data_IF_874636865583
#
_entry.id   IF_874636865583
#
_cell.length_a   1.000
_cell.length_b   1.000
_cell.length_c   1.000
_cell.angle_alpha   90.00
_cell.angle_beta   90.00
_cell.angle_gamma   90.00
#
_symmetry.space_group_name_H-M   'P 1'
#
loop_
_entity.id
_entity.type
_entity.pdbx_description
1 polymer ?
#
# COMPACT_ATOMS: atom_id res chain seq x y z
N UNK A 1 -21.34 -33.75 -42.91
CA UNK A 1 -19.84 -32.59 -43.24
C UNK A 1 -19.04 -33.44 -42.21
N UNK A 2 -17.60 -33.20 -43.43
CA UNK A 2 -16.24 -34.41 -43.09
C UNK A 2 -15.40 -33.55 -41.72
N UNK A 3 -14.73 -34.87 -41.14
CA UNK A 3 -14.07 -34.34 -40.07
C UNK A 3 -12.78 -32.89 -40.26
N UNK A 4 -12.41 -32.40 -41.35
CA UNK A 4 -11.55 -31.60 -41.89
C UNK A 4 -12.56 -30.12 -41.51
N UNK A 5 -13.81 -30.10 -41.99
CA UNK A 5 -14.79 -28.87 -41.89
C UNK A 5 -14.86 -28.80 -40.65
N UNK A 6 -14.78 -29.28 -39.68
CA UNK A 6 -15.08 -29.79 -38.51
C UNK A 6 -13.56 -28.72 -37.70
N UNK A 7 -12.76 -29.36 -37.86
CA UNK A 7 -11.40 -29.06 -37.45
C UNK A 7 -10.96 -27.60 -37.66
N UNK A 8 -11.60 -27.12 -39.04
CA UNK A 8 -11.67 -25.93 -39.18
C UNK A 8 -12.35 -24.79 -38.82
N UNK A 9 -13.54 -25.18 -38.50
CA UNK A 9 -14.71 -24.36 -38.04
C UNK A 9 -14.31 -23.84 -36.29
N UNK A 10 -13.43 -25.03 -35.64
CA UNK A 10 -12.97 -24.91 -34.41
C UNK A 10 -11.69 -24.25 -34.63
N UNK A 11 -10.97 -24.46 -35.18
CA UNK A 11 -9.66 -23.56 -35.38
C UNK A 11 -9.93 -21.83 -35.33
N UNK A 12 -10.58 -21.21 -36.15
CA UNK A 12 -11.37 -20.30 -36.64
C UNK A 12 -12.10 -19.58 -35.86
N UNK A 13 -12.67 -20.44 -34.99
CA UNK A 13 -13.78 -19.61 -33.25
C UNK A 13 -12.33 -19.62 -32.51
N UNK A 14 -11.50 -20.49 -32.11
CA UNK A 14 -10.39 -20.81 -30.97
C UNK A 14 -9.40 -19.12 -31.84
N UNK A 15 -8.95 -18.51 -33.02
CA UNK A 15 -8.10 -18.04 -33.44
C UNK A 15 -9.30 -16.28 -32.98
N UNK A 16 -10.47 -16.62 -33.48
CA UNK A 16 -11.15 -14.84 -33.09
C UNK A 16 -11.46 -15.19 -31.59
N UNK A 17 -11.85 -15.84 -30.91
CA UNK A 17 -11.66 -15.80 -29.60
C UNK A 17 -10.56 -15.76 -28.84
N UNK A 18 -8.63 -16.23 -29.00
CA UNK A 18 -8.21 -15.44 -28.55
C UNK A 18 -7.81 -13.73 -29.27
N UNK A 19 -8.41 -13.76 -30.51
CA UNK A 19 -8.38 -12.25 -30.92
C UNK A 19 -8.87 -11.36 -30.48
N UNK A 20 -9.81 -12.00 -29.87
CA UNK A 20 -11.17 -11.08 -29.17
C UNK A 20 -10.74 -10.62 -27.93
N UNK A 21 -10.14 -11.65 -27.25
CA UNK A 21 -9.56 -11.63 -25.77
C UNK A 21 -8.36 -10.96 -25.90
N UNK A 22 -7.22 -10.68 -26.44
CA UNK A 22 -6.28 -10.08 -26.65
C UNK A 22 -6.82 -8.34 -26.91
N UNK A 23 -7.78 -8.03 -27.58
CA UNK A 23 -8.14 -6.60 -27.91
C UNK A 23 -8.91 -6.01 -27.02
N UNK A 24 -9.22 -6.92 -25.96
CA UNK A 24 -10.37 -6.40 -24.84
C UNK A 24 -9.43 -6.26 -23.50
N UNK A 25 -8.61 -7.14 -22.98
CA UNK A 25 -7.40 -6.75 -22.48
C UNK A 25 -6.32 -6.16 -22.80
N UNK A 26 -6.00 -5.74 -23.91
CA UNK A 26 -5.57 -4.23 -24.58
C UNK A 26 -6.06 -3.24 -24.26
N UNK A 27 -7.54 -3.54 -24.98
CA UNK A 27 -8.27 -1.82 -24.43
C UNK A 27 -8.60 -1.40 -22.56
N UNK A 28 -8.89 -2.65 -21.99
CA UNK A 28 -8.50 -2.79 -20.44
C UNK A 28 -7.19 -2.26 -20.01
N UNK A 29 -6.65 -2.66 -20.16
CA UNK A 29 -4.82 -2.21 -19.88
C UNK A 29 -4.78 -0.77 -20.40
N UNK A 30 -4.90 -0.19 -22.10
CA UNK A 30 -5.46 0.75 -22.32
C UNK A 30 -5.89 2.02 -21.67
N UNK A 31 -7.42 1.53 -21.11
CA UNK A 31 -8.17 2.32 -20.27
C UNK A 31 -8.07 2.46 -18.66
N UNK A 32 -7.42 1.83 -18.43
CA UNK A 32 -6.56 1.54 -17.06
C UNK A 32 -5.11 2.76 -16.95
N UNK A 33 -4.42 2.40 -18.21
CA UNK A 33 -3.64 3.55 -18.29
C UNK A 33 -3.94 5.06 -18.59
N UNK A 34 -5.01 5.11 -19.40
CA UNK A 34 -5.79 6.40 -19.49
C UNK A 34 -6.65 6.87 -17.98
N UNK A 35 -6.75 5.74 -17.35
CA UNK A 35 -7.52 6.33 -15.99
C UNK A 35 -6.14 6.76 -15.10
N UNK A 36 -4.87 5.87 -15.25
CA UNK A 36 -4.54 6.53 -13.70
C UNK A 36 -3.65 7.43 -14.55
N UNK A 37 -3.55 8.19 -15.80
CA UNK A 37 -3.16 9.25 -16.18
C UNK A 37 -4.26 10.64 -15.92
N UNK A 38 -5.93 10.01 -15.84
CA UNK A 38 -6.76 11.15 -16.01
C UNK A 38 -7.17 11.65 -14.59
N UNK A 39 -6.27 11.07 -13.51
CA UNK A 39 -6.51 11.56 -12.11
C UNK A 39 -5.51 13.00 -11.71
N UNK A 40 -4.40 13.36 -13.08
CA UNK A 40 -4.06 14.44 -12.45
C UNK A 40 -4.25 15.31 -13.19
N UNK A 41 -4.49 16.80 -12.78
CA UNK A 41 -5.10 18.24 -12.83
C UNK A 41 -4.20 18.21 -13.96
N UNK A 42 -4.21 18.39 -15.51
CA UNK A 42 -3.55 19.66 -16.23
C UNK A 42 -3.20 20.64 -16.47
N UNK A 43 -2.35 21.85 -15.95
CA UNK A 43 -3.07 23.17 -15.47
C UNK A 43 -1.32 23.53 -16.67
N UNK A 44 -2.09 24.15 -17.90
CA UNK A 44 -1.12 24.90 -18.70
C UNK A 44 -1.01 26.10 -18.32
N UNK A 45 0.10 27.12 -18.57
CA UNK A 45 0.41 28.66 -18.96
C UNK A 45 1.57 28.87 -18.84
N UNK A 46 1.85 30.14 -18.59
CA UNK A 46 3.21 30.88 -18.52
C UNK A 46 3.19 31.78 -20.20
N UNK A 47 4.04 32.78 -19.23
CA UNK A 47 4.31 33.96 -20.16
C UNK A 47 5.67 33.28 -21.37
N UNK A 48 4.99 33.90 -22.70
CA UNK A 48 6.40 33.65 -23.86
C UNK A 48 7.47 34.27 -23.10
N UNK A 49 8.55 33.37 -23.31
CA UNK A 49 8.69 32.12 -24.80
C UNK A 49 8.53 31.23 -24.08
N UNK A 50 8.33 31.10 -22.46
CA UNK A 50 8.15 29.71 -21.75
C UNK A 50 6.71 29.10 -21.79
N UNK A 51 6.26 27.89 -22.05
CA UNK A 51 5.12 27.06 -21.47
C UNK A 51 5.61 26.00 -20.47
N UNK A 52 4.70 26.09 -19.45
CA UNK A 52 4.46 25.40 -18.51
C UNK A 52 3.46 24.54 -18.41
N UNK A 53 2.92 23.23 -17.57
CA UNK A 53 2.00 22.81 -17.83
C UNK A 53 2.61 21.45 -16.39
N UNK A 54 1.51 21.91 -15.22
CA UNK A 54 1.52 20.82 -14.10
C UNK A 54 0.70 19.90 -14.73
N UNK A 55 1.28 18.41 -14.09
CA UNK A 55 0.88 17.41 -14.25
C UNK A 55 0.95 16.77 -12.69
N UNK A 56 0.13 17.19 -11.66
CA UNK A 56 -0.13 16.51 -10.67
C UNK A 56 -1.86 16.36 -10.02
N UNK A 57 -2.01 15.11 -9.11
CA UNK A 57 -3.17 14.66 -8.51
C UNK A 57 -3.61 16.01 -7.81
N UNK A 58 -4.66 16.05 -7.60
CA UNK A 58 -5.78 16.61 -6.85
C UNK A 58 -5.48 16.36 -4.83
N UNK A 59 -5.41 15.12 -4.74
CA UNK A 59 -5.03 14.60 -3.71
C UNK A 59 -3.56 13.77 -3.10
N UNK A 60 -3.46 13.80 -2.34
CA UNK A 60 -2.15 12.64 -1.98
C UNK A 60 -2.41 12.20 -0.52
N UNK A 61 -1.67 10.86 -0.80
CA UNK A 61 -1.68 10.13 0.79
C UNK A 61 -0.67 10.13 1.46
N UNK A 62 -0.92 10.53 2.74
CA UNK A 62 0.77 10.81 3.55
C UNK A 62 1.43 9.91 4.05
N UNK A 63 0.22 8.63 4.11
CA UNK A 63 0.91 7.21 4.64
C UNK A 63 1.67 6.73 3.23
N UNK A 64 1.28 7.13 1.77
CA UNK A 64 2.75 6.92 1.22
C UNK A 64 3.96 7.62 1.06
N UNK A 65 3.83 8.07 1.86
CA UNK A 65 5.52 9.11 1.27
C UNK A 65 6.64 8.19 2.03
N UNK A 66 6.92 7.20 2.35
CA UNK A 66 7.85 5.78 2.79
C UNK A 66 8.52 5.47 1.19
N UNK A 67 7.02 4.91 0.59
CA UNK A 67 7.53 4.79 -1.05
C UNK A 67 8.11 5.73 -2.40
N UNK A 68 6.85 7.10 -1.49
CA UNK A 68 7.73 7.81 -2.64
C UNK A 68 9.23 8.47 -2.34
N UNK A 69 9.45 8.05 -0.72
CA UNK A 69 11.24 8.51 -0.68
C UNK A 69 12.02 7.77 -1.56
N UNK A 70 11.71 6.42 -1.59
CA UNK A 70 12.47 5.34 -2.08
C UNK A 70 12.24 4.91 -3.37
N UNK A 71 11.05 5.34 -4.30
CA UNK A 71 10.66 5.40 -5.55
C UNK A 71 11.45 5.77 -6.82
N UNK A 72 11.74 4.72 -7.62
CA UNK A 72 11.99 6.04 -9.30
C UNK A 72 11.34 7.10 -9.76
N UNK A 73 11.52 8.05 -10.28
CA UNK A 73 10.80 9.52 -10.67
C UNK A 73 9.45 8.99 -10.86
N UNK A 74 9.03 8.20 -11.42
CA UNK A 74 8.06 7.63 -12.26
C UNK A 74 7.15 7.44 -11.63
N UNK A 75 7.28 7.68 -10.22
CA UNK A 75 6.33 7.30 -9.18
C UNK A 75 5.99 8.59 -8.48
N UNK A 76 6.91 9.71 -8.86
CA UNK A 76 6.55 10.92 -7.48
C UNK A 76 5.60 11.33 -8.09
N UNK A 77 4.65 12.26 -7.39
CA UNK A 77 3.71 12.60 -7.34
C UNK A 77 3.15 13.61 -8.21
N UNK A 78 3.67 14.83 -8.19
CA UNK A 78 4.42 16.20 -8.77
C UNK A 78 5.11 15.95 -10.42
N UNK A 79 4.91 16.06 -11.29
CA UNK A 79 5.76 16.60 -12.40
C UNK A 79 5.15 17.51 -13.16
N UNK A 80 6.11 18.81 -13.53
CA UNK A 80 6.03 19.99 -13.83
C UNK A 80 6.80 20.02 -15.79
N UNK A 81 5.67 20.00 -16.92
CA UNK A 81 6.09 19.89 -18.07
C UNK A 81 6.41 21.22 -18.30
N UNK A 82 7.90 21.21 -19.12
CA UNK A 82 8.18 22.85 -19.62
C UNK A 82 8.39 22.69 -21.17
N UNK A 83 9.04 23.79 -22.24
CA UNK A 83 9.06 24.18 -23.13
C UNK A 83 9.64 25.35 -22.86
N UNK A 84 10.36 25.92 -24.01
CA UNK A 84 10.88 27.41 -24.49
C UNK A 84 10.56 27.31 -25.76
N UNK A 85 10.42 28.57 -26.73
CA UNK A 85 10.55 28.58 -28.19
C UNK A 85 11.95 29.33 -28.17
N UNK A 86 12.36 29.80 -27.37
CA UNK A 86 14.22 29.89 -27.30
C UNK A 86 14.56 29.03 -26.70
N UNK A 87 16.31 28.25 -26.76
CA UNK A 87 16.31 27.66 -25.36
C UNK A 87 17.16 28.99 -24.72
N UNK A 88 16.69 28.38 -23.13
CA UNK A 88 16.97 29.00 -21.78
C UNK A 88 16.72 28.26 -20.67
N UNK A 89 17.72 28.25 -19.61
CA UNK A 89 17.77 27.23 -18.41
C UNK A 89 17.01 28.78 -17.54
N UNK A 90 16.15 27.47 -17.06
CA UNK A 90 14.73 27.74 -16.25
C UNK A 90 15.06 27.47 -14.91
N UNK A 91 14.48 28.29 -13.69
CA UNK A 91 14.30 27.34 -12.52
C UNK A 91 13.29 27.29 -11.99
N UNK A 92 13.00 25.74 -11.78
CA UNK A 92 11.83 25.34 -11.30
C UNK A 92 11.55 25.30 -9.85
N UNK A 93 11.02 25.88 -9.14
CA UNK A 93 10.20 26.35 -7.78
C UNK A 93 9.26 25.42 -7.28
N UNK A 94 9.18 24.20 -6.23
CA UNK A 94 7.78 23.71 -6.30
C UNK A 94 7.63 23.40 -4.72
N UNK A 95 6.49 23.89 -3.94
CA UNK A 95 6.41 23.58 -2.86
C UNK A 95 4.67 23.02 -2.75
N UNK A 96 4.49 22.51 -1.62
CA UNK A 96 3.66 22.28 -1.12
C UNK A 96 3.56 22.61 0.35
N UNK A 97 2.13 24.26 -0.05
CA UNK A 97 2.22 25.13 1.07
C UNK A 97 1.80 24.33 2.44
N UNK A 98 2.15 25.03 3.54
CA UNK A 98 2.33 24.46 4.71
C UNK A 98 2.79 23.14 4.95
N UNK A 99 3.51 22.39 4.11
CA UNK A 99 3.93 20.84 4.28
C UNK A 99 4.92 20.73 3.72
N UNK A 100 5.66 21.24 2.99
CA UNK A 100 7.00 20.75 2.63
C UNK A 100 7.84 22.23 2.18
N UNK A 101 9.10 21.89 2.28
CA UNK A 101 10.27 23.20 1.93
C UNK A 101 10.41 23.03 0.12
N UNK A 102 10.48 24.30 -0.12
CA UNK A 102 10.73 24.23 -1.82
C UNK A 102 11.49 23.78 -2.25
N UNK A 103 11.32 22.91 -3.00
CA UNK A 103 12.33 22.16 -4.28
C UNK A 103 12.63 22.62 -5.30
N UNK A 104 13.58 23.17 -5.68
CA UNK A 104 14.26 23.74 -6.77
C UNK A 104 14.74 22.59 -7.72
N UNK A 105 14.97 22.42 -8.96
CA UNK A 105 15.35 22.09 -10.37
C UNK A 105 15.64 22.96 -11.05
N UNK A 106 17.25 22.99 -11.71
CA UNK A 106 17.89 23.99 -12.94
C UNK A 106 17.38 23.04 -14.12
N UNK A 107 16.71 23.64 -15.42
CA UNK A 107 16.68 22.66 -16.34
C UNK A 107 17.05 23.61 -17.46
N UNK A 108 17.47 23.26 -18.57
CA UNK A 108 17.29 23.82 -20.17
C UNK A 108 16.68 23.29 -21.10
N UNK A 109 15.38 24.17 -21.20
CA UNK A 109 13.85 24.58 -21.35
C UNK A 109 14.65 24.50 -22.78
N UNK A 110 13.87 24.20 -24.43
CA UNK A 110 14.16 23.87 -25.33
C UNK A 110 12.86 23.77 -26.03
N UNK A 111 12.44 23.79 -27.14
CA UNK A 111 11.08 24.16 -28.01
C UNK A 111 10.14 22.63 -28.41
N UNK A 112 11.20 21.32 -27.66
CA UNK A 112 9.96 20.30 -27.00
C UNK A 112 10.03 20.41 -25.70
N UNK A 113 8.51 19.50 -25.67
CA UNK A 113 8.50 19.41 -24.20
C UNK A 113 8.82 18.53 -23.50
N UNK A 114 9.51 18.79 -22.77
CA UNK A 114 10.31 17.74 -21.28
C UNK A 114 9.70 18.14 -20.32
N UNK A 115 9.58 17.10 -18.90
CA UNK A 115 9.06 17.02 -17.69
C UNK A 115 10.62 16.50 -16.69
N UNK A 116 9.88 17.22 -15.70
CA UNK A 116 10.84 17.73 -14.45
C UNK A 116 9.63 16.87 -12.91
N UNK A 117 9.79 15.65 -12.74
CA UNK A 117 9.33 15.70 -11.35
C UNK A 117 9.75 15.73 -10.17
N UNK A 118 8.71 16.19 -9.04
CA UNK A 118 9.48 16.50 -7.71
C UNK A 118 8.63 15.71 -6.38
N UNK A 119 9.32 15.80 -5.61
CA UNK A 119 8.92 15.62 -4.31
C UNK A 119 9.92 16.60 -3.53
N UNK A 120 9.12 17.41 -2.82
CA UNK A 120 9.61 18.42 -1.56
C UNK A 120 9.87 17.73 -0.49
N UNK A 121 10.95 18.37 -0.23
CA UNK A 121 11.06 17.61 0.92
C UNK A 121 10.47 18.17 2.00
N UNK A 122 9.87 17.40 2.96
CA UNK A 122 8.59 17.68 3.97
C UNK A 122 9.28 18.50 5.14
N UNK A 123 8.20 19.75 5.36
CA UNK A 123 9.05 20.67 6.94
C UNK A 123 9.11 19.92 8.00
N UNK A 124 10.10 19.89 8.81
CA UNK A 124 10.34 19.36 9.77
C UNK A 124 10.27 18.00 9.88
N UNK A 125 11.05 17.74 8.90
CA UNK A 125 11.55 15.67 8.43
C UNK A 125 10.96 15.06 9.15
N UNK A 126 9.33 14.78 9.19
CA UNK A 126 8.38 13.57 9.69
C UNK A 126 7.59 14.04 10.44
N UNK A 127 7.99 15.05 11.33
CA UNK A 127 6.43 15.59 11.95
C UNK A 127 5.36 16.19 11.79
N UNK A 128 5.30 16.47 10.16
CA UNK A 128 4.27 16.93 9.25
C UNK A 128 3.46 15.60 8.86
N UNK A 129 4.01 14.72 8.91
CA UNK A 129 3.10 12.86 8.73
C UNK A 129 2.95 12.90 10.22
N UNK A 130 3.40 12.70 10.87
CA UNK A 130 3.47 11.78 12.49
C UNK A 130 1.67 12.71 12.99
N UNK A 131 1.78 13.91 13.23
CA UNK A 131 0.53 14.43 13.33
C UNK A 131 -0.57 14.71 12.04
N UNK A 132 -0.42 14.35 11.12
CA UNK A 132 -1.40 14.50 9.53
C UNK A 132 -2.89 13.63 9.72
N UNK A 133 -3.29 13.38 11.42
CA UNK A 133 -4.20 12.74 11.91
C UNK A 133 -5.99 13.33 10.94
N UNK A 134 -6.19 14.17 10.61
CA UNK A 134 -7.06 14.70 9.57
C UNK A 134 -7.00 15.23 7.68
N UNK A 135 -7.51 15.57 7.15
CA UNK A 135 -7.61 16.01 6.34
C UNK A 135 -6.91 17.31 6.04
N UNK A 136 -5.87 17.37 5.25
CA UNK A 136 -5.29 19.26 5.12
C UNK A 136 -5.24 19.06 4.25
N UNK A 137 -6.22 20.41 3.37
CA UNK A 137 -6.29 21.40 2.26
C UNK A 137 -5.61 21.89 1.67
N UNK A 138 -4.87 22.11 0.77
CA UNK A 138 -3.81 23.05 0.65
C UNK A 138 -3.33 23.16 -0.86
N UNK A 139 -2.07 23.57 -1.16
CA UNK A 139 -2.04 23.54 -2.58
C UNK A 139 -0.66 23.42 -3.04
N UNK A 140 0.10 22.88 -4.41
CA UNK A 140 1.15 23.11 -4.64
C UNK A 140 1.26 24.40 -5.56
N UNK A 141 2.29 25.04 -5.18
CA UNK A 141 2.57 26.16 -5.61
C UNK A 141 3.97 25.74 -6.67
N UNK A 142 3.58 26.53 -7.78
CA UNK A 142 4.72 26.03 -8.70
C UNK A 142 5.17 27.65 -8.84
N UNK A 143 6.39 28.05 -9.33
CA UNK A 143 7.05 29.17 -9.73
C UNK A 143 8.16 28.69 -10.78
N UNK A 144 8.68 29.38 -11.65
CA UNK A 144 9.01 29.70 -12.61
C UNK A 144 9.91 30.64 -13.21
N UNK A 145 11.20 30.70 -12.89
CA UNK A 145 12.26 32.05 -13.27
C UNK A 145 13.27 31.62 -14.51
N UNK A 146 14.04 32.52 -14.87
CA UNK A 146 15.61 32.31 -15.50
C UNK A 146 16.19 32.69 -14.77
N UNK A 147 17.49 32.71 -15.08
CA UNK A 147 18.67 32.91 -14.60
C UNK A 147 18.80 34.61 -13.85
N UNK A 148 18.13 35.42 -14.44
CA UNK A 148 17.76 36.76 -14.47
C UNK A 148 16.51 37.30 -13.38
N UNK A 149 16.06 35.84 -12.62
CA UNK A 149 14.82 36.03 -11.98
C UNK A 149 14.04 36.64 -12.87
N UNK A 150 13.46 36.64 -14.13
CA UNK A 150 12.73 36.59 -14.31
C UNK A 150 11.36 35.62 -14.77
N UNK A 151 10.20 35.98 -14.03
CA UNK A 151 8.69 35.19 -14.03
C UNK A 151 8.60 34.77 -15.05
N UNK A 152 8.01 33.55 -15.26
CA UNK A 152 7.30 33.17 -16.55
C UNK A 152 6.11 32.61 -15.99
N UNK A 153 5.60 32.05 -14.83
CA UNK A 153 4.86 30.89 -14.13
C UNK A 153 5.15 31.03 -12.90
N UNK A 154 3.60 31.48 -11.96
CA UNK A 154 3.29 31.44 -10.73
C UNK A 154 2.22 31.27 -10.79
N UNK A 155 1.83 30.15 -9.91
CA UNK A 155 0.52 29.49 -9.51
C UNK A 155 0.19 28.67 -8.85
N UNK A 156 -1.10 28.45 -8.46
CA UNK A 156 -1.28 27.35 -6.94
C UNK A 156 -2.39 26.56 -7.67
N UNK A 157 -2.11 25.15 -7.71
CA UNK A 157 -3.45 24.20 -7.93
C UNK A 157 -3.61 23.50 -6.67
N UNK A 158 -4.93 23.68 -6.49
CA UNK A 158 -5.75 23.02 -5.25
C UNK A 158 -5.41 21.73 -5.23
N UNK A 159 -4.88 20.94 -3.71
CA UNK A 159 -4.08 19.66 -3.57
C UNK A 159 -4.63 19.22 -1.46
N UNK A 160 -5.36 18.27 -1.73
CA UNK A 160 -5.59 17.84 -0.35
C UNK A 160 -4.25 17.06 0.23
N UNK A 161 -3.77 16.60 1.07
CA UNK A 161 -3.15 15.57 1.54
C UNK A 161 -4.06 14.83 2.58
N UNK A 162 -3.86 13.79 2.41
CA UNK A 162 -4.64 12.65 3.40
C UNK A 162 -4.70 12.29 4.69
N UNK A 163 -5.20 12.19 5.30
CA UNK A 163 -4.62 11.81 6.84
C UNK A 163 -4.00 10.39 6.95
N UNK A 164 -2.60 10.25 7.64
CA UNK A 164 -1.59 9.10 7.60
C UNK A 164 -2.57 7.57 8.40
N UNK A 165 -3.57 7.85 8.61
CA UNK A 165 -4.36 6.81 8.90
C UNK A 165 -5.33 6.07 7.23
N UNK A 166 -5.70 7.07 6.33
CA UNK A 166 -6.06 6.98 4.96
C UNK A 166 -5.45 5.74 4.39
N UNK A 167 -6.18 4.93 3.95
CA UNK A 167 -5.25 3.53 3.05
C UNK A 167 -6.64 4.20 1.77
N UNK A 168 -6.13 3.79 0.54
CA UNK A 168 -6.67 3.56 -0.64
C UNK A 168 -7.09 2.05 -1.22
N UNK A 169 -7.67 1.50 -1.33
CA UNK A 169 -7.44 -0.53 -1.68
C UNK A 169 -7.63 -0.49 -3.17
N UNK A 170 -7.47 -0.33 -3.61
CA UNK A 170 -6.93 -0.47 -5.02
C UNK A 170 -5.80 -1.27 -5.65
N UNK A 171 -6.12 -1.87 -6.92
CA UNK A 171 -5.47 -2.80 -7.48
C UNK A 171 -3.87 -2.46 -7.64
N UNK A 172 -3.72 -0.94 -8.04
CA UNK A 172 -2.49 -0.19 -8.09
C UNK A 172 -1.83 -0.02 -6.72
N UNK A 173 -2.28 0.33 -5.57
CA UNK A 173 -1.84 0.74 -4.31
C UNK A 173 -2.24 -0.50 -3.37
N UNK A 174 -2.19 -1.57 -3.71
CA UNK A 174 -2.51 -2.94 -2.77
C UNK A 174 -1.19 -2.86 -2.04
N UNK A 175 -0.30 -2.81 -2.58
CA UNK A 175 1.16 -2.62 -1.60
C UNK A 175 1.41 -2.02 -0.48
N UNK A 176 0.71 -0.99 -0.36
CA UNK A 176 1.08 0.41 0.43
C UNK A 176 0.37 -0.10 1.35
N UNK A 177 -0.36 -0.93 1.69
CA UNK A 177 -0.61 -1.46 3.29
C UNK A 177 0.44 -1.80 3.97
N UNK A 178 1.25 -2.48 4.01
CA UNK A 178 2.78 -2.68 4.48
C UNK A 178 3.39 -1.52 4.95
N UNK A 179 2.95 0.00 4.58
CA UNK A 179 3.60 1.06 4.99
C UNK A 179 2.72 1.21 6.66
N UNK A 180 1.37 0.17 7.16
CA UNK A 180 0.94 0.57 8.19
C UNK A 180 1.55 -1.24 8.94
N UNK A 181 2.89 -1.95 8.22
CA UNK A 181 2.99 -2.72 9.20
C UNK A 181 4.53 -1.99 9.83
N UNK A 182 4.36 -2.40 11.26
CA UNK A 182 5.32 -1.17 11.71
C UNK A 182 6.21 -1.78 12.90
N UNK A 183 7.18 -2.73 12.40
CA UNK A 183 8.11 -3.67 13.42
C UNK A 183 8.90 -3.15 14.35
N UNK A 184 9.52 -2.12 13.53
CA UNK A 184 10.56 -1.26 14.87
C UNK A 184 9.85 -0.32 16.03
N UNK A 185 8.65 -0.43 15.64
CA UNK A 185 7.54 0.38 16.45
C UNK A 185 7.59 -0.10 18.13
N UNK A 186 8.31 0.55 19.04
CA UNK A 186 8.23 0.04 20.42
C UNK A 186 6.94 -0.35 21.33
N UNK A 187 5.92 0.02 21.04
CA UNK A 187 4.48 -1.30 21.30
C UNK A 187 5.02 -2.63 20.94
N UNK A 188 5.56 -2.45 19.42
CA UNK A 188 5.56 -4.12 18.80
C UNK A 188 6.17 -4.84 19.32
N UNK A 189 7.80 -4.18 20.06
CA UNK A 189 8.78 -4.37 20.94
C UNK A 189 8.21 -5.29 21.89
N UNK A 190 7.24 -4.13 22.52
CA UNK A 190 6.69 -4.79 24.10
C UNK A 190 5.86 -5.74 24.08
N UNK A 191 5.04 -5.75 22.86
CA UNK A 191 4.15 -7.14 22.44
C UNK A 191 4.84 -8.32 22.26
N UNK A 192 6.31 -8.73 21.55
CA UNK A 192 6.66 -9.51 21.36
C UNK A 192 7.66 -10.12 22.38
N UNK A 193 8.10 -9.13 22.96
CA UNK A 193 8.76 -9.22 24.92
C UNK A 193 7.02 -9.66 25.72
N UNK A 194 6.21 -9.63 25.52
CA UNK A 194 4.92 -10.12 26.27
C UNK A 194 4.52 -11.65 25.84
N UNK A 195 4.79 -11.90 24.70
CA UNK A 195 4.64 -13.15 23.76
C UNK A 195 5.57 -14.36 24.10
N UNK A 196 6.61 -13.97 24.72
CA UNK A 196 7.55 -14.93 25.35
C UNK A 196 6.81 -15.80 26.24
N UNK A 197 5.80 -15.06 27.16
CA UNK A 197 5.64 -15.87 28.23
C UNK A 197 4.58 -16.95 27.86
N UNK A 198 4.04 -17.18 26.63
CA UNK A 198 3.19 -17.68 25.99
C UNK A 198 3.47 -18.81 25.26
N UNK A 199 4.64 -18.82 24.91
CA UNK A 199 5.80 -19.72 24.23
C UNK A 199 5.74 -21.47 24.73
N UNK A 200 5.69 -21.44 26.39
CA UNK A 200 5.19 -22.54 27.43
C UNK A 200 3.99 -22.92 27.45
N UNK A 201 2.69 -22.65 26.95
CA UNK A 201 1.60 -22.96 26.62
C UNK A 201 1.45 -24.18 25.44
N UNK A 202 2.70 -24.15 24.50
CA UNK A 202 2.97 -24.56 23.01
C UNK A 202 3.39 -26.14 23.78
N UNK A 203 2.80 -27.07 22.93
CA UNK A 203 3.55 -28.24 22.83
C UNK A 203 5.15 -28.99 22.87
N UNK A 204 5.77 -29.11 23.16
CA UNK A 204 7.30 -29.76 23.12
C UNK A 204 7.36 -30.26 22.09
N UNK A 205 8.39 -30.29 20.97
CA UNK A 205 9.62 -29.34 21.91
C UNK A 205 9.35 -27.50 21.33
N UNK A 206 9.28 -26.84 22.55
CA UNK A 206 9.06 -25.42 22.63
C UNK A 206 9.91 -24.46 22.18
N UNK A 207 9.93 -23.86 21.06
CA UNK A 207 10.98 -23.14 20.57
C UNK A 207 11.73 -22.32 21.96
N UNK A 208 13.02 -21.88 21.82
CA UNK A 208 13.80 -21.15 22.90
C UNK A 208 13.53 -19.85 23.39
N UNK A 209 12.84 -19.29 21.96
CA UNK A 209 12.16 -17.95 22.49
C UNK A 209 11.09 -17.71 20.50
N UNK A 210 10.89 -16.25 20.78
CA UNK A 210 10.86 -16.07 19.38
C UNK A 210 11.94 -15.95 18.36
N UNK A 211 12.81 -16.94 17.84
CA UNK A 211 13.47 -17.02 17.06
C UNK A 211 13.33 -16.69 15.42
N UNK A 212 12.21 -16.90 15.10
CA UNK A 212 12.13 -16.37 13.88
C UNK A 212 12.52 -17.73 13.02
N UNK A 213 12.68 -17.85 11.60
CA UNK A 213 13.52 -18.90 10.84
C UNK A 213 14.45 -19.66 11.00
N UNK A 214 15.74 -18.90 12.61
CA UNK A 214 16.87 -19.51 13.10
C UNK A 214 16.79 -20.91 13.56
N UNK A 215 16.34 -21.82 12.89
CA UNK A 215 16.69 -22.83 13.34
C UNK A 215 15.67 -23.27 14.29
N UNK A 216 14.23 -22.72 13.80
CA UNK A 216 12.73 -23.35 13.69
C UNK A 216 12.77 -24.39 12.61
N UNK A 217 11.63 -25.69 13.27
CA UNK A 217 11.16 -26.04 12.66
C UNK A 217 9.59 -25.78 12.25
N UNK A 218 9.02 -25.61 11.29
CA UNK A 218 8.13 -25.19 10.74
C UNK A 218 6.95 -25.23 11.57
N UNK A 219 6.75 -25.94 12.54
CA UNK A 219 5.89 -26.22 13.96
C UNK A 219 6.02 -25.06 14.51
N UNK A 220 7.72 -25.01 14.70
CA UNK A 220 7.82 -24.17 15.85
C UNK A 220 7.94 -22.34 15.13
N UNK A 221 7.97 -22.48 13.84
CA UNK A 221 7.02 -21.04 13.70
C UNK A 221 5.84 -20.80 14.03
N UNK A 222 4.88 -22.12 13.62
CA UNK A 222 3.62 -21.85 14.31
C UNK A 222 4.14 -21.39 15.67
N UNK A 223 4.33 -22.04 16.56
CA UNK A 223 3.96 -22.26 17.96
C UNK A 223 4.76 -20.21 18.33
N UNK A 224 5.56 -19.99 17.87
CA UNK A 224 6.18 -18.68 17.72
C UNK A 224 4.80 -17.61 17.65
N UNK A 225 4.08 -17.60 15.88
CA UNK A 225 3.10 -16.75 15.83
C UNK A 225 2.15 -16.79 16.95
N UNK A 226 1.47 -18.32 17.56
CA UNK A 226 0.56 -19.10 18.16
C UNK A 226 0.90 -17.68 19.69
N UNK A 227 2.00 -17.78 19.97
CA UNK A 227 2.56 -17.16 21.17
C UNK A 227 2.46 -15.55 21.05
N UNK A 228 2.45 -14.75 19.83
CA UNK A 228 2.26 -13.49 19.34
C UNK A 228 0.54 -13.37 19.65
N UNK A 229 0.11 -14.10 19.02
CA UNK A 229 -1.59 -14.14 18.81
C UNK A 229 -2.06 -14.25 20.68
N UNK A 230 -1.39 -15.16 21.51
CA UNK A 230 -2.21 -15.19 22.75
C UNK A 230 -1.81 -14.15 23.65
N UNK A 231 -0.75 -13.10 23.09
CA UNK A 231 -0.38 -12.19 24.14
C UNK A 231 -1.55 -11.14 23.60
N UNK A 232 -1.36 -10.60 22.59
CA UNK A 232 -2.66 -10.11 22.37
C UNK A 232 -4.34 -10.33 22.68
N UNK A 233 -4.75 -11.72 22.94
CA UNK A 233 -5.49 -12.32 23.67
C UNK A 233 -5.97 -12.20 24.90
N UNK A 234 -4.63 -12.12 25.73
CA UNK A 234 -4.63 -13.19 27.18
C UNK A 234 -4.09 -11.65 28.03
N UNK A 235 -2.94 -11.12 27.35
CA UNK A 235 -2.30 -9.88 28.15
C UNK A 235 -2.45 -8.20 27.62
N UNK A 236 -3.01 -8.36 26.37
CA UNK A 236 -3.82 -6.93 26.09
C UNK A 236 -4.92 -6.92 26.08
N UNK A 237 -5.44 -8.42 25.86
CA UNK A 237 -7.21 -8.27 26.24
C UNK A 237 -7.80 -7.35 24.71
N UNK A 238 -7.26 -7.54 23.26
CA UNK A 238 -8.05 -7.29 22.63
C UNK A 238 -9.43 -7.52 22.11
N UNK A 239 -9.87 -6.25 22.02
CA UNK A 239 -11.32 -6.49 20.90
C UNK A 239 -11.36 -6.27 19.41
N UNK A 240 -12.22 -7.23 18.57
CA UNK A 240 -12.74 -6.76 17.18
C UNK A 240 -13.52 -6.16 17.27
N UNK A 241 -13.80 -5.17 16.56
CA UNK A 241 -14.42 -4.09 15.86
C UNK A 241 -14.94 -4.72 14.57
N UNK A 242 -16.35 -5.28 14.25
CA UNK A 242 -16.84 -5.17 12.65
C UNK A 242 -16.76 -3.87 12.03
N UNK A 243 -15.37 -3.82 10.85
CA UNK A 243 -15.51 -3.34 10.12
C UNK A 243 -15.55 -3.49 8.87
N UNK A 244 -15.44 -3.27 7.48
CA UNK A 244 -15.86 -3.87 6.49
C UNK A 244 -14.36 -3.54 5.33
N UNK A 245 -13.75 -4.44 4.73
CA UNK A 245 -12.25 -3.64 3.80
C UNK A 245 -13.07 -3.98 2.42
N UNK A 246 -13.13 -2.28 2.39
CA UNK A 246 -13.39 -2.36 0.96
C UNK A 246 -12.65 -1.88 -0.64
N UNK A 247 -12.03 -3.45 -0.16
CA UNK A 247 -11.44 -4.05 -1.77
C UNK A 247 -11.96 -4.85 -2.59
N UNK A 248 -11.79 -4.91 -3.39
CA UNK A 248 -12.72 -5.75 -4.57
C UNK A 248 -11.62 -6.30 -5.80
N UNK A 249 -11.41 -7.28 -6.14
CA UNK A 249 -10.81 -7.79 -6.96
C UNK A 249 -10.62 -7.05 -8.60
N UNK A 250 -12.29 -7.13 -8.82
CA UNK A 250 -12.62 -7.16 -10.16
C UNK A 250 -12.61 -5.16 -10.43
N UNK A 251 -12.09 -4.66 -9.78
CA UNK A 251 -12.16 -2.90 -10.73
C UNK A 251 -13.63 -2.11 -10.38
N UNK A 252 -14.40 -3.36 -9.88
CA UNK A 252 -15.87 -2.93 -9.60
C UNK A 252 -15.51 -2.32 -8.30
N UNK A 253 -15.63 -1.54 -7.74
CA UNK A 253 -15.79 -0.59 -6.41
C UNK A 253 -17.24 -1.32 -6.33
N UNK A 254 -17.11 -1.29 -4.54
CA UNK A 254 -18.56 -2.15 -3.75
C UNK A 254 -19.67 -0.78 -4.00
N UNK A 255 -19.60 0.11 -4.74
CA UNK A 255 -20.35 2.00 -5.25
C UNK A 255 -19.99 2.42 -6.24
N UNK A 256 -20.38 2.79 -6.95
CA UNK A 256 -20.21 3.66 -8.69
C UNK A 256 -19.34 4.70 -8.22
N UNK A 257 -18.60 4.97 -6.87
CA UNK A 257 -18.44 5.74 -6.20
C UNK A 257 -16.21 5.88 -6.15
N UNK A 258 -15.77 6.49 -6.84
CA UNK A 258 -14.13 6.10 -6.67
C UNK A 258 -14.00 7.12 -4.98
N UNK A 259 -14.67 7.53 -4.40
CA UNK A 259 -14.89 7.84 -2.84
C UNK A 259 -15.23 6.62 -1.85
N UNK A 260 -15.02 5.68 -2.72
CA UNK A 260 -15.93 4.48 -1.07
C UNK A 260 -14.64 3.54 -1.61
N UNK A 261 -13.59 3.21 -2.13
CA UNK A 261 -12.41 2.51 -1.95
C UNK A 261 -11.37 3.06 -0.62
N UNK A 262 -11.63 3.33 0.12
CA UNK A 262 -10.76 4.05 1.18
C UNK A 262 -11.54 3.33 2.51
N UNK A 263 -10.23 3.42 3.45
CA UNK A 263 -10.24 3.11 4.84
C UNK A 263 -9.14 4.13 5.57
N UNK A 264 -9.98 4.38 6.99
CA UNK A 264 -9.37 4.88 7.94
C UNK A 264 -8.77 4.01 8.73
N UNK A 265 -7.19 3.27 8.75
CA UNK A 265 -6.72 2.18 9.34
C UNK A 265 -5.45 2.59 10.37
N UNK A 266 -5.65 2.80 11.59
CA UNK A 266 -4.37 2.65 12.47
C UNK A 266 -3.53 2.04 12.78
N UNK A 267 -2.73 2.65 13.03
CA UNK A 267 -0.92 2.46 13.77
C UNK A 267 -1.09 1.31 14.49
N UNK A 268 -0.38 -0.06 14.24
CA UNK A 268 0.06 -0.82 15.12
C UNK A 268 0.12 -0.37 16.83
N UNK A 269 0.82 0.82 17.03
CA UNK A 269 1.37 0.88 18.65
C UNK A 269 -0.31 1.94 19.15
N UNK A 270 -1.16 2.49 18.05
CA UNK A 270 -2.72 3.16 18.25
C UNK A 270 -3.31 1.76 18.60
N UNK A 271 -3.39 0.92 17.50
CA UNK A 271 -4.55 0.09 18.45
C UNK A 271 -3.99 -1.09 19.13
N UNK A 272 -2.88 -1.10 19.93
CA UNK A 272 -2.73 -2.08 21.04
C UNK A 272 -2.71 -1.25 22.12
N UNK A 273 -2.52 0.44 21.73
CA UNK A 273 -2.87 1.55 22.83
C UNK A 273 -3.98 1.42 23.00
N UNK A 274 -5.52 1.30 22.48
CA UNK A 274 -6.57 1.39 21.97
C UNK A 274 -7.44 0.04 22.41
N UNK A 275 -6.12 -1.23 22.56
CA UNK A 275 -6.80 -2.72 23.33
C UNK A 275 -8.36 -3.15 22.11
N UNK A 276 -8.40 -2.27 20.91
CA UNK A 276 -9.55 -2.55 19.69
C UNK A 276 -8.88 -2.47 18.35
N UNK A 277 -9.56 -3.08 17.49
CA UNK A 277 -9.19 -2.89 16.47
C UNK A 277 -9.95 -3.47 15.46
N UNK A 278 -10.45 -3.02 14.05
CA UNK A 278 -10.98 -3.94 13.08
C UNK A 278 -9.87 -4.72 12.32
N UNK A 279 -10.55 -5.77 11.55
CA UNK A 279 -9.60 -6.80 11.24
C UNK A 279 -8.60 -6.83 10.70
N UNK A 280 -8.16 -5.64 9.61
CA UNK A 280 -6.80 -5.17 8.96
C UNK A 280 -6.05 -4.45 10.52
N UNK A 281 -6.66 -3.66 11.17
CA UNK A 281 -5.64 -3.21 12.04
C UNK A 281 -5.32 -3.66 13.01
N UNK A 282 -5.92 -5.00 13.16
CA UNK A 282 -5.60 -5.99 14.30
C UNK A 282 -4.59 -7.22 13.40
N UNK A 283 -4.99 -7.41 11.98
CA UNK A 283 -3.61 -7.85 11.18
C UNK A 283 -2.49 -7.32 11.60
N UNK A 284 -2.75 -6.30 10.86
CA UNK A 284 -1.07 -5.82 10.65
C UNK A 284 -0.56 -5.23 12.35
N UNK A 285 -1.30 -5.29 13.70
CA UNK A 285 -0.44 -5.55 14.21
C UNK A 285 0.58 -7.17 14.70
N UNK A 286 -0.19 -7.51 14.31
CA UNK A 286 0.34 -9.05 14.09
C UNK A 286 1.58 -9.34 13.26
N UNK A 287 0.75 -8.87 12.01
CA UNK A 287 2.58 -8.87 11.12
C UNK A 287 3.29 -8.44 10.90
N UNK A 288 3.08 -7.15 11.91
CA UNK A 288 3.97 -6.17 12.00
C UNK A 288 5.24 -6.88 13.60
N UNK A 289 4.41 -7.99 14.51
CA UNK A 289 5.37 -8.75 14.84
C UNK A 289 5.70 -9.39 14.89
N UNK A 290 5.30 -10.36 13.62
CA UNK A 290 5.77 -11.94 12.12
C UNK A 290 6.93 -10.96 11.84
N UNK A 291 7.39 -9.62 11.46
CA UNK A 291 7.99 -9.04 10.58
C UNK A 291 9.11 -8.86 11.74
N UNK A 292 8.41 -8.33 12.83
CA UNK A 292 10.04 -8.28 13.90
C UNK A 292 10.67 -9.13 14.65
N UNK A 293 9.86 -10.73 14.54
CA UNK A 293 10.62 -11.90 14.77
C UNK A 293 11.72 -12.26 13.53
N UNK A 294 11.72 -11.55 12.46
CA UNK A 294 12.02 -11.87 11.23
C UNK A 294 11.41 -13.48 10.35
N UNK A 295 10.10 -13.58 10.58
CA UNK A 295 9.25 -14.26 9.80
C UNK A 295 8.31 -13.55 8.56
N UNK A 296 7.98 -13.72 7.36
CA UNK A 296 7.22 -12.95 6.68
C UNK A 296 5.75 -13.24 6.67
N UNK A 297 4.97 -12.44 6.82
CA UNK A 297 3.71 -12.38 6.69
C UNK A 297 3.38 -11.88 5.41
N UNK A 298 1.90 -11.95 5.39
CA UNK A 298 1.07 -12.05 4.09
C UNK A 298 -0.02 -11.42 4.63
N UNK A 299 -0.78 -10.11 4.17
CA UNK A 299 -2.29 -9.63 4.51
C UNK A 299 -2.96 -10.43 3.53
N UNK A 300 -4.32 -11.64 3.85
CA UNK A 300 -4.82 -12.16 2.60
C UNK A 300 -6.06 -11.53 2.56
N UNK A 301 -6.26 -10.68 1.78
CA UNK A 301 -7.81 -10.03 1.77
C UNK A 301 -9.09 -11.20 0.95
N UNK A 302 -10.17 -11.34 1.76
CA UNK A 302 -11.19 -11.51 0.92
C UNK A 302 -12.49 -10.70 0.71
N UNK A 303 -13.54 -11.08 0.17
CA UNK A 303 -14.59 -9.53 -0.14
C UNK A 303 -15.03 -9.11 1.78
N UNK A 304 -14.71 -7.97 2.29
CA UNK A 304 -15.17 -7.31 3.45
C UNK A 304 -13.89 -8.07 4.19
N UNK A 305 -13.18 -8.92 4.30
CA UNK A 305 -12.05 -9.41 5.21
C UNK A 305 -11.18 -9.22 5.08
N UNK A 306 -9.81 -8.97 5.58
CA UNK A 306 -8.41 -9.09 6.13
C UNK A 306 -7.87 -10.17 6.81
N UNK A 307 -7.09 -11.03 6.77
CA UNK A 307 -6.22 -12.02 8.19
C UNK A 307 -4.52 -12.34 7.48
N UNK A 308 -4.58 -12.50 8.60
CA UNK A 308 -2.78 -12.47 8.71
C UNK A 308 -2.48 -14.04 7.79
N UNK A 309 -1.57 -14.48 6.42
CA UNK A 309 -0.83 -15.39 6.94
C UNK A 309 0.32 -15.18 7.03
N UNK A 310 1.32 -16.45 7.22
CA UNK A 310 2.81 -16.42 7.83
C UNK A 310 3.29 -17.38 7.13
N UNK A 311 4.28 -17.16 6.66
CA UNK A 311 5.29 -18.31 5.94
C UNK A 311 5.95 -19.26 7.07
N UNK A 312 5.97 -20.68 7.11
CA UNK A 312 6.47 -21.31 8.17
C UNK A 312 8.19 -22.07 7.58
N UNK A 313 8.47 -21.48 6.38
CA UNK A 313 9.47 -21.53 5.89
C UNK A 313 10.12 -20.11 5.51
N UNK A 314 11.76 -20.18 5.17
CA UNK A 314 12.16 -18.52 4.97
C UNK A 314 12.04 -18.85 3.55
N UNK A 315 12.14 -19.95 2.37
CA UNK A 315 11.60 -19.52 0.99
C UNK A 315 10.08 -19.65 0.57
N UNK A 316 9.21 -19.08 1.76
CA UNK A 316 7.58 -19.03 1.49
C UNK A 316 7.41 -20.40 0.73
N UNK A 317 7.48 -21.48 0.77
CA UNK A 317 6.79 -22.97 0.41
C UNK A 317 5.79 -23.20 0.84
N UNK A 318 5.78 -22.72 2.22
CA UNK A 318 4.30 -22.96 3.18
C UNK A 318 3.88 -22.14 3.81
N UNK A 319 2.41 -21.49 3.71
CA UNK A 319 1.67 -20.83 4.54
C UNK A 319 0.76 -21.30 5.60
N UNK A 320 0.79 -20.80 6.54
CA UNK A 320 -0.56 -21.16 7.82
C UNK A 320 -1.17 -19.27 7.97
N UNK A 321 -2.54 -19.75 8.51
CA UNK A 321 -3.50 -18.26 8.56
C UNK A 321 -3.92 -18.13 9.92
N UNK A 322 -4.10 -16.80 10.18
CA UNK A 322 -4.52 -16.49 11.60
C UNK A 322 -5.35 -15.74 11.26
N UNK A 323 -6.69 -15.84 11.96
CA UNK A 323 -7.81 -14.52 11.64
C UNK A 323 -8.19 -13.81 12.96
N UNK A 324 -8.11 -13.09 13.53
CA UNK A 324 -7.45 -12.01 14.50
C UNK A 324 -9.42 -12.05 15.12
N UNK A 325 -10.42 -11.69 14.24
CA UNK A 325 -11.97 -11.76 14.48
C UNK A 325 -12.38 -12.77 15.91
N UNK A 326 -11.40 -14.00 15.75
CA UNK A 326 -11.43 -14.65 16.50
C UNK A 326 -11.38 -14.19 18.19
N UNK A 327 -10.90 -13.91 18.52
CA UNK A 327 -10.23 -12.83 19.62
C UNK A 327 -11.53 -12.59 20.45
N UNK A 328 -12.64 -12.19 19.67
CA UNK A 328 -14.00 -11.77 20.29
C UNK A 328 -14.78 -13.12 20.88
N UNK A 329 -14.39 -14.18 20.61
CA UNK A 329 -15.18 -15.47 21.00
C UNK A 329 -14.07 -15.87 21.48
N UNK A 330 -12.82 -15.49 22.35
CA UNK A 330 -11.76 -15.52 23.23
C UNK A 330 -11.44 -17.04 22.91
N UNK A 331 -11.28 -17.37 21.88
CA UNK A 331 -10.46 -18.77 20.70
C UNK A 331 -9.37 -18.21 21.08
N UNK A 332 -8.25 -19.13 21.30
CA UNK A 332 -6.68 -19.42 21.60
C UNK A 332 -6.29 -19.84 19.91
N UNK A 333 -4.96 -19.25 19.87
CA UNK A 333 -4.34 -18.95 18.60
C UNK A 333 -3.85 -20.29 17.68
N UNK A 334 -3.73 -21.44 18.55
CA UNK A 334 -4.18 -22.58 17.91
C UNK A 334 -5.36 -22.96 17.09
N UNK A 335 -6.33 -22.63 17.57
CA UNK A 335 -7.61 -23.36 17.37
C UNK A 335 -7.94 -21.95 16.38
N UNK A 336 -7.66 -20.56 16.25
CA UNK A 336 -7.82 -19.77 15.45
C UNK A 336 -6.68 -19.72 14.15
N UNK A 337 -5.97 -20.36 14.34
CA UNK A 337 -5.16 -21.15 12.95
C UNK A 337 -5.65 -22.00 12.20
N UNK A 338 -6.38 -23.18 12.54
CA UNK A 338 -6.85 -24.22 12.44
C UNK A 338 -8.21 -23.63 11.62
N UNK A 339 -8.56 -22.69 12.22
CA UNK A 339 -10.22 -21.88 11.59
C UNK A 339 -9.92 -21.08 10.01
N UNK A 340 -8.51 -20.41 10.41
CA UNK A 340 -8.56 -19.48 9.28
C UNK A 340 -8.11 -20.59 8.30
N UNK A 341 -7.20 -21.53 8.22
CA UNK A 341 -6.72 -22.10 7.52
C UNK A 341 -7.64 -22.86 6.30
N UNK A 342 -8.43 -23.21 7.22
CA UNK A 342 -10.22 -24.17 6.57
C UNK A 342 -10.64 -22.99 6.20
N UNK A 343 -10.90 -21.35 6.43
CA UNK A 343 -11.10 -20.50 5.96
C UNK A 343 -10.68 -20.27 4.57
N UNK A 344 -9.11 -20.33 4.38
CA UNK A 344 -8.42 -19.89 3.48
C UNK A 344 -9.07 -20.71 2.55
N UNK A 345 -8.71 -21.84 2.46
CA UNK A 345 -9.53 -23.16 1.71
C UNK A 345 -10.26 -23.19 1.07
N UNK A 346 -11.24 -22.63 1.65
CA UNK A 346 -12.95 -22.51 1.48
C UNK A 346 -12.97 -21.35 0.46
N UNK A 347 -12.54 -20.13 0.35
CA UNK A 347 -12.06 -19.15 -0.28
C UNK A 347 -11.38 -19.16 -1.22
N UNK A 348 -10.46 -20.09 -1.44
CA UNK A 348 -9.69 -20.42 -2.39
C UNK A 348 -10.24 -21.45 -3.56
N UNK A 349 -11.09 -22.31 -3.09
CA UNK A 349 -11.80 -23.17 -3.77
C UNK A 349 -12.70 -22.72 -4.31
N UNK A 350 -13.29 -21.89 -3.76
CA UNK A 350 -14.64 -20.41 -4.45
C UNK A 350 -14.22 -19.89 -5.62
N UNK A 351 -12.85 -19.61 -5.95
CA UNK A 351 -12.06 -18.14 -6.59
C UNK A 351 -12.21 -16.85 -5.75
N UNK A 352 -12.74 -16.77 -4.78
CA UNK A 352 -13.07 -15.78 -3.96
C UNK A 352 -11.97 -14.73 -3.40
N UNK A 353 -10.52 -15.32 -3.41
CA UNK A 353 -9.46 -14.22 -2.56
C UNK A 353 -9.29 -13.27 -3.75
N UNK A 354 -9.84 -12.10 -2.81
CA UNK A 354 -9.68 -10.98 -3.68
C UNK A 354 -7.80 -10.58 -3.95
N UNK A 355 -7.12 -10.59 -2.75
CA UNK A 355 -5.66 -10.45 -2.68
C UNK A 355 -4.98 -10.83 -2.40
N UNK A 356 -3.07 -11.59 -1.94
CA UNK A 356 -2.85 -12.18 -1.28
C UNK A 356 -1.62 -11.30 -1.58
N UNK A 357 -0.95 -10.07 -0.11
CA UNK A 357 -0.18 -9.13 -0.31
C UNK A 357 1.06 -9.76 0.45
N UNK A 358 1.73 -10.30 -0.41
CA UNK A 358 3.45 -10.01 0.37
C UNK A 358 3.82 -9.19 0.81
N UNK A 359 4.14 -9.01 1.95
CA UNK A 359 4.58 -7.99 2.87
C UNK A 359 6.42 -7.90 2.24
N UNK A 360 7.60 -8.82 2.34
CA UNK A 360 8.15 -8.86 1.90
C UNK A 360 8.47 -8.30 0.32
N UNK A 361 7.76 -8.65 -0.51
CA UNK A 361 7.39 -7.88 -1.85
C UNK A 361 6.92 -6.58 -2.16
N UNK A 362 6.71 -6.22 -0.85
CA UNK A 362 6.21 -4.75 -0.29
C UNK A 362 7.57 -3.90 -0.27
N UNK A 363 8.34 -4.48 0.58
CA UNK A 363 9.76 -4.27 1.25
C UNK A 363 10.50 -4.35 -0.23
N UNK A 364 10.36 -5.05 -0.82
CA UNK A 364 11.43 -5.32 -2.00
C UNK A 364 11.10 -3.87 -3.31
N UNK A 365 9.86 -3.73 -3.11
CA UNK A 365 9.29 -2.94 -3.90
C UNK A 365 9.60 -1.33 -3.17
N UNK A 366 10.47 -1.25 -2.24
CA UNK A 366 10.53 -0.01 -1.46
C UNK A 366 9.81 0.67 -0.84
N UNK A 367 8.15 -0.08 -0.38
CA UNK A 367 7.36 0.58 0.25
C UNK A 367 7.80 -0.09 1.91
N UNK A 368 8.21 0.92 2.66
CA UNK A 368 8.98 1.01 4.10
C UNK A 368 7.75 1.19 4.92
N UNK A 369 7.76 0.81 6.17
CA UNK A 369 7.09 1.57 7.22
C UNK A 369 6.97 2.74 7.59
N UNK A 370 5.50 3.29 7.97
CA UNK A 370 5.38 4.44 7.95
C UNK A 370 6.68 4.75 9.71
N UNK A 371 6.57 6.18 9.54
CA UNK A 371 7.77 6.52 10.97
C UNK A 371 6.79 6.67 12.01
N UNK A 372 7.13 6.26 13.12
CA UNK A 372 6.47 6.42 14.17
C UNK A 372 7.08 7.24 15.33
#
# INVERSE_FOLDING_TARGET
MGKKTFIFIFLVTLLTGLSTAYVVVGAQAYSRYQQANTAKLQQCGGQAPVRICILAPSTIFSAYYPAYLTAQPQVMPFTVAYSSSTPLTLFLHVTVNGFSETQMKSVRATNTMQNASFLPPLLKQGQVLDNLTSEFPTSLHVQVTDSNNRLYYDNDSPLTVHSRWLMQWTQTNRLYIAAWITPNAPEIDALVQQARNYLLDQPPPVPPGLIGYKGATAQQVQDEVDALYDALLKSYHMKYVQETVPYVASGSSMTNSPANDVETIKLPAETLKQRVGMCIELTDVLASAVERIGLHAQIIVVPGHAFLGVSTDAQDSHIEYWDTVDMNNNVSADSANVDADSYYISYKAHGTIVDTISISAARASGIGPMME
#
